data_IF_567638503372
#
_entry.id   IF_567638503372
#
_cell.length_a   1.000
_cell.length_b   1.000
_cell.length_c   1.000
_cell.angle_alpha   90.00
_cell.angle_beta   90.00
_cell.angle_gamma   90.00
#
_symmetry.space_group_name_H-M   'P 1'
#
loop_
_entity.id
_entity.type
_entity.pdbx_description
1 polymer ?
#
# COMPACT_ATOMS: atom_id res chain seq x y z
N UNK A 1 7.27 40.93 -1.86
CA UNK A 1 7.11 40.45 -1.31
C UNK A 1 7.84 39.10 -1.20
N UNK A 2 8.59 38.22 -0.76
CA UNK A 2 9.93 37.78 -0.66
C UNK A 2 8.98 36.71 -0.93
N UNK A 3 9.58 35.71 -2.05
CA UNK A 3 9.86 34.66 -2.87
C UNK A 3 9.93 33.08 -1.60
N UNK A 4 10.69 33.53 -0.40
CA UNK A 4 10.64 32.52 0.58
C UNK A 4 9.30 32.54 1.29
N UNK A 5 8.57 33.62 2.18
CA UNK A 5 7.42 33.41 2.29
C UNK A 5 6.29 32.77 1.81
N UNK A 6 6.55 32.72 0.28
CA UNK A 6 5.60 32.07 -0.93
C UNK A 6 5.52 30.57 -0.09
N UNK A 7 7.02 30.11 -0.29
CA UNK A 7 7.42 29.03 -0.76
C UNK A 7 7.08 28.23 0.91
N UNK A 8 7.05 28.80 1.72
CA UNK A 8 6.73 28.63 3.47
C UNK A 8 5.36 28.17 3.50
N UNK A 9 4.55 29.50 3.03
CA UNK A 9 3.00 29.55 2.98
C UNK A 9 2.27 28.05 1.82
N UNK A 10 3.48 27.63 1.00
CA UNK A 10 2.72 26.39 0.42
C UNK A 10 3.48 25.33 1.19
N UNK A 11 4.52 25.35 1.81
CA UNK A 11 4.43 24.57 2.72
C UNK A 11 4.13 24.01 4.11
N UNK A 12 2.98 25.32 4.79
CA UNK A 12 2.51 25.09 6.06
C UNK A 12 1.16 24.52 5.24
N UNK A 13 0.65 24.13 3.87
CA UNK A 13 0.05 23.64 3.39
C UNK A 13 0.13 22.30 3.21
N UNK A 14 1.16 21.84 3.99
CA UNK A 14 1.13 20.46 3.99
C UNK A 14 -0.42 19.49 4.11
N UNK A 15 -0.32 18.86 2.66
CA UNK A 15 -1.20 17.81 2.73
C UNK A 15 -1.27 16.56 4.08
N UNK A 16 -1.61 17.46 4.66
CA UNK A 16 -1.86 16.37 6.02
C UNK A 16 -2.60 15.49 5.69
N UNK A 17 -2.09 14.72 4.46
CA UNK A 17 -3.06 13.04 3.87
C UNK A 17 -4.35 13.09 3.94
N UNK A 18 -4.84 13.75 3.21
CA UNK A 18 -6.45 13.79 2.98
C UNK A 18 -6.59 12.30 2.99
N UNK A 19 -5.91 11.43 2.60
CA UNK A 19 -5.85 10.27 1.95
C UNK A 19 -5.96 8.95 3.43
N UNK A 20 -4.69 9.55 4.30
CA UNK A 20 -4.72 8.72 5.48
C UNK A 20 -5.64 8.31 6.53
N UNK A 21 -6.85 9.32 6.54
CA UNK A 21 -7.64 9.00 7.29
C UNK A 21 -8.74 7.62 6.44
N UNK A 22 -9.38 7.71 5.35
CA UNK A 22 -9.44 6.84 4.08
C UNK A 22 -8.56 5.36 3.85
N UNK A 23 -7.46 5.35 4.14
CA UNK A 23 -7.02 4.19 4.07
C UNK A 23 -7.20 3.54 6.10
N UNK A 24 -6.84 4.47 7.03
CA UNK A 24 -7.22 3.71 8.36
C UNK A 24 -8.81 3.01 8.56
N UNK A 25 -9.35 4.28 7.49
CA UNK A 25 -11.08 3.80 7.46
C UNK A 25 -11.08 2.00 7.11
N UNK A 26 -10.22 1.86 5.66
CA UNK A 26 -10.71 0.89 5.36
C UNK A 26 -10.05 -0.19 6.34
N UNK A 27 -8.61 0.10 6.68
CA UNK A 27 -7.94 -0.98 7.29
C UNK A 27 -8.56 -1.48 8.78
N UNK A 28 -9.04 -0.34 9.52
CA UNK A 28 -9.15 -0.27 11.09
C UNK A 28 -10.95 -1.16 10.70
N UNK A 29 -12.12 -0.90 9.81
CA UNK A 29 -12.60 -1.62 9.15
C UNK A 29 -12.86 -3.15 8.70
N UNK A 30 -11.88 -3.54 7.74
CA UNK A 30 -11.38 -4.75 7.63
C UNK A 30 -11.32 -5.62 8.77
N UNK A 31 -9.87 -4.87 9.50
CA UNK A 31 -9.63 -5.91 10.44
C UNK A 31 -10.54 -6.02 11.32
N UNK A 32 -11.39 -5.35 11.56
CA UNK A 32 -12.54 -5.39 12.96
C UNK A 32 -13.16 -6.56 12.17
N UNK A 33 -13.61 -6.45 10.79
CA UNK A 33 -14.51 -7.35 10.22
C UNK A 33 -13.85 -9.03 10.32
N UNK A 34 -13.04 -8.99 9.69
CA UNK A 34 -11.73 -9.91 9.85
C UNK A 34 -11.73 -11.16 11.25
N UNK A 35 -11.30 -10.11 12.13
CA UNK A 35 -11.26 -10.29 13.71
C UNK A 35 -11.93 -11.12 14.16
N UNK A 36 -13.59 -10.48 14.10
CA UNK A 36 -15.02 -10.94 14.12
C UNK A 36 -15.39 -12.59 13.40
N UNK A 37 -14.32 -12.61 12.58
CA UNK A 37 -15.39 -13.92 11.61
C UNK A 37 -13.97 -14.86 11.97
N UNK A 38 -13.12 -14.92 12.43
CA UNK A 38 -11.86 -15.83 12.51
C UNK A 38 -11.31 -15.99 14.21
N UNK A 39 -12.19 -17.10 14.67
CA UNK A 39 -12.03 -17.26 16.34
C UNK A 39 -10.23 -18.13 16.38
N UNK A 40 -10.02 -18.11 15.38
CA UNK A 40 -8.30 -19.06 15.44
C UNK A 40 -7.47 -18.02 15.46
N UNK A 41 -7.44 -16.94 15.01
CA UNK A 41 -6.11 -15.80 15.29
C UNK A 41 -5.69 -15.57 16.14
N UNK A 42 -6.48 -15.92 17.44
CA UNK A 42 -5.73 -15.89 18.65
C UNK A 42 -5.10 -17.24 19.15
N UNK A 43 -5.52 -17.89 18.39
CA UNK A 43 -4.43 -19.44 18.95
C UNK A 43 -3.43 -20.03 18.34
N UNK A 44 -2.84 -18.67 16.86
CA UNK A 44 -1.64 -19.33 16.63
C UNK A 44 -1.04 -18.04 15.78
N UNK A 45 0.52 -17.96 16.42
CA UNK A 45 1.35 -16.87 15.68
C UNK A 45 1.71 -17.37 14.27
N UNK A 46 0.38 -17.30 13.66
CA UNK A 46 0.61 -17.49 11.80
C UNK A 46 0.06 -16.30 11.52
N UNK A 47 0.68 -15.77 10.10
CA UNK A 47 0.21 -14.47 9.34
C UNK A 47 -1.90 -14.57 9.09
N UNK A 48 -1.79 -13.11 9.59
CA UNK A 48 -3.66 -12.73 9.39
C UNK A 48 -4.38 -13.32 8.13
N UNK A 49 -4.74 -14.21 7.81
CA UNK A 49 -5.24 -14.17 6.27
C UNK A 49 -6.63 -13.62 6.13
N UNK A 50 -7.17 -13.18 4.90
CA UNK A 50 -8.50 -12.84 4.53
C UNK A 50 -9.04 -13.90 3.73
N UNK A 51 -9.69 -15.09 4.28
CA UNK A 51 -10.49 -16.25 3.93
C UNK A 51 -11.27 -15.84 3.24
N UNK A 52 -12.25 -15.02 3.87
CA UNK A 52 -13.60 -14.90 3.21
C UNK A 52 -13.92 -13.12 2.59
N UNK A 53 -12.79 -12.31 1.63
CA UNK A 53 -12.59 -11.51 0.93
C UNK A 53 -13.51 -10.31 2.11
N UNK A 54 -13.30 -10.14 2.83
CA UNK A 54 -13.27 -8.70 3.71
C UNK A 54 -12.91 -8.03 3.27
N UNK A 55 -11.78 -7.65 2.66
CA UNK A 55 -11.10 -6.45 2.73
C UNK A 55 -11.48 -5.65 1.23
N UNK A 56 -11.67 -6.61 0.40
CA UNK A 56 -12.13 -6.26 -1.31
C UNK A 56 -14.05 -5.59 -0.93
N UNK A 57 -14.56 -6.55 0.23
CA UNK A 57 -15.99 -6.05 0.17
C UNK A 57 -16.01 -4.36 1.23
N UNK A 58 -14.58 -4.54 2.08
CA UNK A 58 -15.21 -3.17 2.76
C UNK A 58 -14.39 -2.25 1.76
N UNK A 59 -13.73 -1.93 0.75
CA UNK A 59 -12.76 -1.74 0.27
C UNK A 59 -14.52 -0.72 -1.09
N UNK A 60 -15.15 -2.03 -1.63
CA UNK A 60 -15.95 -2.07 -2.41
C UNK A 60 -17.04 -0.61 -1.74
N UNK A 61 -17.50 -1.36 -0.54
CA UNK A 61 -18.77 -0.61 -0.26
C UNK A 61 -18.27 0.75 0.44
N UNK A 62 -16.80 0.97 0.85
CA UNK A 62 -16.36 2.92 0.59
C UNK A 62 -16.60 3.48 -0.77
N UNK A 63 -15.55 2.59 -1.87
CA UNK A 63 -15.92 2.83 -3.15
C UNK A 63 -16.86 3.41 -3.63
N UNK A 64 -18.12 3.00 -3.56
CA UNK A 64 -19.16 2.88 -3.95
C UNK A 64 -19.89 4.27 -3.13
N UNK A 65 -19.74 4.64 -1.76
CA UNK A 65 -20.02 5.47 -1.26
C UNK A 65 -19.89 6.78 -1.33
N UNK A 66 -17.91 6.90 -2.08
CA UNK A 66 -17.34 7.59 -2.41
C UNK A 66 -17.65 8.42 -3.98
N UNK A 67 -18.32 7.39 -4.63
CA UNK A 67 -18.96 7.64 -5.81
C UNK A 67 -17.33 7.31 -7.18
N UNK A 68 -16.76 6.77 -6.60
CA UNK A 68 -15.36 6.36 -6.96
C UNK A 68 -15.59 4.64 -8.01
N UNK A 69 -16.36 3.87 -7.47
CA UNK A 69 -17.13 2.88 -7.79
C UNK A 69 -18.67 2.89 -8.61
N UNK A 70 -19.05 2.22 -9.75
CA UNK A 70 -20.40 2.08 -10.08
C UNK A 70 -20.42 1.01 -8.64
N UNK A 71 -22.51 1.37 -8.46
CA UNK A 71 -22.77 0.16 -7.82
C UNK A 71 -22.49 -1.19 -8.15
N UNK A 72 -22.07 -1.63 -9.55
CA UNK A 72 -21.55 -2.46 -10.20
C UNK A 72 -19.86 -3.03 -9.80
N UNK A 73 -19.10 -1.92 -9.31
CA UNK A 73 -17.77 -1.73 -8.79
C UNK A 73 -16.80 -1.82 -9.73
N UNK A 74 -17.22 -1.15 -11.03
CA UNK A 74 -16.52 -1.55 -12.46
C UNK A 74 -15.57 -0.62 -13.17
N UNK A 75 -15.12 0.04 -11.95
CA UNK A 75 -13.83 1.80 -12.08
C UNK A 75 -12.67 1.66 -11.80
N UNK A 76 -11.65 0.79 -11.84
CA UNK A 76 -10.73 0.28 -11.50
C UNK A 76 -9.65 1.73 -11.92
N UNK A 77 -9.92 2.01 -13.27
CA UNK A 77 -9.32 2.88 -13.60
C UNK A 77 -8.99 4.16 -13.05
N UNK A 78 -10.41 4.91 -12.36
CA UNK A 78 -10.16 6.09 -11.51
C UNK A 78 -9.34 5.60 -10.14
N UNK A 79 -9.46 4.36 -9.73
CA UNK A 79 -8.67 4.17 -8.68
C UNK A 79 -6.90 4.55 -9.32
N UNK A 80 -6.58 3.61 -10.18
CA UNK A 80 -5.33 3.98 -10.29
C UNK A 80 -4.36 5.31 -11.05
N UNK A 81 -5.64 5.88 -11.35
CA UNK A 81 -5.21 7.18 -11.73
C UNK A 81 -5.06 8.39 -10.84
N UNK A 82 -5.96 8.19 -9.58
CA UNK A 82 -5.54 8.86 -8.19
C UNK A 82 -4.36 8.30 -7.08
N UNK A 83 -4.01 7.03 -7.72
CA UNK A 83 -3.06 6.40 -6.82
C UNK A 83 -1.09 6.96 -7.67
N UNK A 84 -1.70 7.31 -8.82
CA UNK A 84 -0.47 7.52 -9.50
C UNK A 84 -0.52 9.07 -9.13
N UNK A 85 -1.01 9.95 -9.08
CA UNK A 85 -1.51 11.41 -9.03
C UNK A 85 -0.62 11.68 -7.44
N UNK A 86 -0.95 10.58 -6.99
CA UNK A 86 -0.36 11.01 -5.18
C UNK A 86 0.80 10.67 -4.78
N UNK A 87 1.40 9.36 -5.67
CA UNK A 87 2.87 9.36 -5.92
C UNK A 87 3.35 10.52 -6.74
N UNK A 88 3.01 11.02 -7.85
CA UNK A 88 3.71 12.30 -8.30
C UNK A 88 3.85 13.79 -7.18
N UNK A 89 3.15 13.92 -6.63
CA UNK A 89 2.95 15.25 -5.15
C UNK A 89 3.76 14.96 -4.37
N UNK A 90 4.26 13.89 -3.95
CA UNK A 90 5.17 13.16 -3.36
C UNK A 90 6.52 13.02 -4.20
N UNK A 91 7.28 13.29 -4.93
CA UNK A 91 7.93 12.92 -6.05
C UNK A 91 9.10 14.43 -6.12
N UNK A 92 7.47 15.52 -6.25
CA UNK A 92 7.87 16.86 -6.35
C UNK A 92 8.46 17.68 -5.07
N UNK A 93 8.11 17.30 -4.04
CA UNK A 93 8.68 17.64 -2.73
C UNK A 93 9.97 17.26 -1.98
N UNK A 94 10.65 18.04 -1.76
CA UNK A 94 12.19 17.66 -1.18
C UNK A 94 11.79 17.19 0.03
N UNK A 95 10.80 18.01 0.99
CA UNK A 95 10.71 18.21 2.18
C UNK A 95 10.21 16.52 2.71
N UNK A 96 8.98 15.87 1.65
CA UNK A 96 8.23 14.63 2.04
C UNK A 96 9.43 13.16 1.69
N UNK A 97 10.54 13.88 1.61
CA UNK A 97 11.22 12.24 1.18
C UNK A 97 11.68 11.15 2.50
N UNK A 98 11.35 11.40 3.85
CA UNK A 98 11.45 10.68 4.77
C UNK A 98 9.72 9.95 4.77
N UNK A 99 8.52 10.25 3.94
CA UNK A 99 7.22 9.62 3.63
C UNK A 99 7.30 9.25 2.46
N UNK A 100 8.21 9.44 1.25
CA UNK A 100 8.12 8.80 0.55
C UNK A 100 8.54 7.07 0.34
N UNK A 101 8.89 6.53 0.94
CA UNK A 101 9.22 4.92 1.69
C UNK A 101 7.72 4.42 2.03
N UNK A 102 7.30 5.10 2.65
CA UNK A 102 5.35 4.60 3.52
C UNK A 102 5.07 4.55 2.22
N UNK A 103 4.93 6.33 1.15
CA UNK A 103 3.81 5.95 0.86
C UNK A 103 3.97 5.00 -0.45
N UNK A 104 4.66 4.89 -0.80
CA UNK A 104 5.00 3.76 -1.83
C UNK A 104 4.63 2.70 -1.62
N UNK A 105 4.99 2.47 -0.13
CA UNK A 105 4.31 1.01 0.40
C UNK A 105 3.01 0.85 0.20
N UNK A 106 2.11 1.95 0.60
CA UNK A 106 0.72 2.27 0.84
C UNK A 106 0.37 2.03 -0.18
N UNK A 107 0.96 2.73 -1.41
CA UNK A 107 0.52 2.65 -3.14
C UNK A 107 0.26 1.30 -3.15
N UNK A 108 1.06 0.34 -3.08
CA UNK A 108 1.49 -0.98 -3.13
C UNK A 108 0.66 -1.83 -2.68
N UNK A 109 0.53 -1.67 -1.31
CA UNK A 109 -1.05 -2.20 -0.63
C UNK A 109 -2.41 -1.90 -1.43
N UNK A 110 -2.27 -0.57 -1.44
CA UNK A 110 -4.00 -0.46 -2.36
C UNK A 110 -3.68 -0.66 -3.39
N UNK A 111 -2.53 -0.73 -4.11
CA UNK A 111 -2.93 -1.32 -5.40
C UNK A 111 -3.08 -3.42 -5.59
N UNK A 112 -2.70 -4.21 -4.88
CA UNK A 112 -3.09 -5.18 -4.72
C UNK A 112 -4.27 -5.95 -3.58
N UNK A 113 -4.55 -4.66 -2.49
CA UNK A 113 -5.56 -5.53 -1.66
C UNK A 113 -6.63 -4.88 -1.79
N UNK A 114 -6.77 -3.78 -3.09
CA UNK A 114 -8.60 -3.83 -3.70
C UNK A 114 -8.37 -3.57 -4.62
N UNK A 115 -8.00 -4.57 -5.50
CA UNK A 115 -7.74 -4.98 -6.58
C UNK A 115 -8.63 -6.55 -6.77
N UNK A 116 -9.92 -6.25 -7.74
CA UNK A 116 -11.12 -7.64 -7.52
C UNK A 116 -10.30 -8.32 -8.78
N UNK A 117 -9.43 -8.35 -9.12
CA UNK A 117 -8.25 -8.81 -10.48
C UNK A 117 -6.37 -7.88 -10.38
N UNK A 118 -5.71 -8.93 -9.66
CA UNK A 118 -4.43 -8.93 -10.48
C UNK A 118 -3.54 -9.56 -11.28
N UNK A 119 -3.36 -8.31 -12.06
CA UNK A 119 -2.46 -9.38 -13.74
C UNK A 119 -1.07 -9.14 -12.82
N UNK A 120 -0.02 -10.10 -13.92
CA UNK A 120 1.22 -9.53 -13.38
C UNK A 120 1.86 -8.87 -13.63
N UNK A 121 1.42 -7.63 -14.71
CA UNK A 121 1.42 -6.01 -14.46
C UNK A 121 1.54 -5.61 -13.44
N UNK A 122 0.25 -5.67 -13.04
CA UNK A 122 -0.29 -4.96 -11.55
C UNK A 122 0.44 -5.33 -10.59
N UNK A 123 1.58 -6.60 -10.68
CA UNK A 123 2.10 -7.52 -9.45
C UNK A 123 3.82 -6.91 -9.55
N UNK A 124 4.13 -6.45 -10.77
CA UNK A 124 5.70 -6.06 -11.48
C UNK A 124 5.43 -4.64 -10.66
N UNK A 125 4.45 -4.17 -11.06
CA UNK A 125 4.21 -2.65 -10.44
C UNK A 125 4.57 -2.62 -8.69
N UNK A 126 3.59 -3.57 -8.04
CA UNK A 126 4.21 -3.10 -6.38
C UNK A 126 5.10 -3.86 -6.20
N UNK A 127 5.35 -5.04 -6.71
CA UNK A 127 7.30 -5.22 -6.46
C UNK A 127 8.39 -4.20 -6.51
N UNK A 128 7.93 -3.44 -7.95
CA UNK A 128 9.08 -3.01 -8.32
C UNK A 128 8.54 -1.05 -7.18
N UNK A 129 7.71 -0.93 -6.64
CA UNK A 129 7.20 0.11 -5.93
C UNK A 129 7.86 -0.46 -4.24
N UNK A 130 7.77 -1.81 -3.91
CA UNK A 130 7.95 -1.95 -2.94
C UNK A 130 10.07 -2.23 -2.92
N UNK A 131 10.25 -2.59 -3.75
CA UNK A 131 11.81 -2.96 -3.91
C UNK A 131 12.28 -1.36 -3.69
N UNK A 132 11.79 -0.56 -4.65
CA UNK A 132 12.46 0.87 -4.79
C UNK A 132 12.03 2.11 -3.50
N UNK A 133 11.20 0.89 -2.48
CA UNK A 133 10.76 1.94 -0.71
C UNK A 133 11.79 0.88 0.11
N UNK A 134 12.47 0.63 -0.51
CA UNK A 134 14.10 -0.15 0.38
C UNK A 134 14.89 0.29 -0.24
N UNK A 135 15.40 0.60 -1.20
CA UNK A 135 16.27 1.11 -2.07
C UNK A 135 16.55 2.85 -1.80
N UNK A 136 15.34 3.36 -1.55
CA UNK A 136 15.03 4.99 -0.59
C UNK A 136 15.77 4.51 0.91
N UNK A 137 15.00 3.65 1.54
CA UNK A 137 14.96 3.93 3.29
C UNK A 137 16.57 3.29 2.98
N UNK A 138 17.14 2.65 2.51
CA UNK A 138 18.52 2.70 2.29
C UNK A 138 19.24 3.79 2.10
N UNK A 139 18.83 4.87 1.94
CA UNK A 139 19.62 6.28 1.42
C UNK A 139 19.19 6.97 2.95
N UNK A 140 18.07 6.69 3.55
CA UNK A 140 17.37 7.47 4.67
C UNK A 140 18.18 6.88 5.69
N UNK A 141 18.62 5.78 5.89
CA UNK A 141 19.31 4.98 6.84
C UNK A 141 20.79 5.71 6.90
N UNK A 142 21.44 5.99 5.75
CA UNK A 142 22.95 6.19 5.67
C UNK A 142 22.79 7.76 5.89
N UNK A 143 21.92 8.47 5.75
CA UNK A 143 21.87 9.82 5.86
C UNK A 143 21.22 10.16 7.52
N UNK A 144 20.88 9.04 8.40
CA UNK A 144 20.48 8.99 9.96
C UNK A 144 19.53 9.52 9.96
N UNK A 145 18.19 9.33 8.74
CA UNK A 145 17.03 10.23 9.03
C UNK A 145 15.86 8.90 9.29
N UNK A 146 15.24 9.09 10.38
CA UNK A 146 13.89 8.59 10.30
C UNK A 146 12.80 8.05 9.66
N UNK A 147 12.10 7.40 9.34
CA UNK A 147 10.87 7.34 8.70
C UNK A 147 9.26 7.18 8.84
N UNK A 148 8.68 8.26 8.66
CA UNK A 148 7.65 8.15 9.20
C UNK A 148 6.55 7.45 8.54
N UNK A 149 6.10 6.72 9.33
CA UNK A 149 4.79 5.77 9.11
C UNK A 149 3.83 6.32 9.03
N UNK A 150 3.53 5.97 7.69
CA UNK A 150 1.76 6.14 7.67
C UNK A 150 0.92 5.18 8.47
N UNK A 151 1.04 3.87 9.22
CA UNK A 151 0.86 3.03 9.84
C UNK A 151 0.42 3.63 11.20
N UNK A 152 1.40 4.89 11.69
CA UNK A 152 1.16 4.76 13.04
C UNK A 152 1.54 6.71 12.92
N UNK A 153 1.20 7.09 14.45
CA UNK A 153 1.94 8.24 14.57
C UNK A 153 3.58 7.80 15.30
N UNK A 154 3.87 7.37 14.91
CA UNK A 154 5.74 6.61 15.57
C UNK A 154 6.15 6.87 13.78
N UNK A 155 7.22 7.20 14.18
CA UNK A 155 8.55 7.04 13.78
C UNK A 155 9.04 5.52 13.64
N UNK A 156 9.37 4.87 12.51
CA UNK A 156 9.82 3.34 12.41
C UNK A 156 11.06 3.90 11.84
N UNK A 157 12.09 2.93 12.22
CA UNK A 157 13.26 3.34 12.01
C UNK A 157 13.38 2.45 10.63
N UNK A 158 14.09 2.79 9.69
CA UNK A 158 14.66 2.24 8.25
C UNK A 158 15.00 1.07 8.42
N UNK A 159 15.91 0.64 9.36
CA UNK A 159 15.70 -1.05 9.70
C UNK A 159 14.83 -2.13 9.49
N UNK A 160 13.76 -1.49 10.73
CA UNK A 160 12.55 -1.60 10.81
C UNK A 160 11.51 -2.03 9.30
N UNK A 161 11.79 -0.87 9.36
CA UNK A 161 10.73 -0.53 7.83
C UNK A 161 11.30 -1.97 6.57
N UNK A 162 12.51 -1.48 6.36
CA UNK A 162 13.32 -2.26 5.05
C UNK A 162 12.97 -4.09 5.73
N UNK A 163 12.89 -4.49 6.74
CA UNK A 163 12.46 -6.22 7.31
C UNK A 163 10.63 -6.02 6.94
N UNK A 164 10.21 -5.03 7.21
CA UNK A 164 9.02 -5.30 7.17
C UNK A 164 8.47 -5.17 5.44
N UNK A 165 8.92 -4.41 4.99
CA UNK A 165 8.61 -4.75 3.36
C UNK A 165 9.50 -5.32 2.45
N UNK A 166 10.74 -6.24 3.29
CA UNK A 166 11.04 -7.87 2.81
C UNK A 166 10.26 -8.46 3.29
N UNK A 167 9.43 -8.50 4.46
CA UNK A 167 8.18 -9.41 4.59
C UNK A 167 7.34 -9.80 3.63
N UNK A 168 7.13 -8.84 3.28
CA UNK A 168 6.12 -8.20 2.40
C UNK A 168 6.04 -9.02 0.68
N UNK A 169 7.29 -8.79 0.03
CA UNK A 169 7.98 -8.96 -0.82
C UNK A 169 8.01 -10.59 -1.03
N UNK A 170 8.99 -11.20 -0.04
CA UNK A 170 8.33 -12.98 -0.10
C UNK A 170 7.54 -13.60 0.20
N UNK A 171 6.28 -12.80 0.64
CA UNK A 171 5.04 -12.73 0.68
C UNK A 171 4.66 -13.20 -0.30
N UNK A 172 4.69 -12.56 -1.77
CA UNK A 172 4.27 -11.82 -2.62
C UNK A 172 4.63 -13.17 -3.76
N UNK A 173 6.52 -13.01 -3.74
CA UNK A 173 7.32 -14.11 -4.68
C UNK A 173 6.69 -15.41 -4.21
N UNK A 174 6.38 -15.96 -2.69
CA UNK A 174 6.14 -17.17 -2.49
C UNK A 174 4.70 -17.81 -3.07
N UNK A 175 4.24 -17.30 -3.88
CA UNK A 175 2.70 -17.03 -4.01
C UNK A 175 2.77 -16.52 -5.31
N UNK A 176 3.42 -16.09 -6.49
CA UNK A 176 3.47 -15.81 -7.99
C UNK A 176 4.67 -15.93 -8.48
N UNK A 177 5.69 -16.35 -8.40
CA UNK A 177 7.03 -16.65 -8.50
C UNK A 177 7.91 -15.18 -8.35
N UNK A 178 9.38 -15.25 -8.50
CA UNK A 178 9.97 -14.49 -8.28
C UNK A 178 9.93 -13.00 -8.79
N UNK A 179 10.31 -11.74 -8.55
CA UNK A 179 10.19 -10.50 -10.03
C UNK A 179 10.58 -11.00 -11.10
N UNK A 180 11.44 -11.54 -11.33
CA UNK A 180 12.17 -12.08 -12.63
C UNK A 180 11.30 -12.73 -13.73
N UNK A 181 11.05 -14.16 -12.62
CA UNK A 181 9.60 -15.09 -12.69
C UNK A 181 8.35 -13.97 -13.75
N UNK A 182 7.93 -13.04 -12.84
CA UNK A 182 6.85 -12.59 -12.84
C UNK A 182 6.90 -11.32 -14.17
N UNK A 183 7.76 -10.73 -14.06
CA UNK A 183 8.54 -9.94 -15.01
C UNK A 183 8.45 -10.34 -16.37
N UNK A 184 8.66 -11.44 -16.50
CA UNK A 184 8.88 -12.38 -17.90
C UNK A 184 7.22 -12.92 -18.57
N UNK A 185 6.53 -12.60 -17.71
CA UNK A 185 4.92 -13.07 -18.10
C UNK A 185 4.16 -12.30 -19.15
N UNK A 186 3.38 -12.78 -19.14
CA UNK A 186 2.61 -11.10 -20.04
C UNK A 186 1.77 -10.18 -18.99
N UNK A 187 1.89 -9.14 -19.01
CA UNK A 187 1.34 -8.04 -18.41
C UNK A 187 0.16 -8.20 -18.16
N UNK A 188 -0.33 -8.22 -19.33
CA UNK A 188 -1.97 -8.57 -19.05
C UNK A 188 -2.73 -9.57 -18.66
N UNK A 189 -1.76 -10.73 -18.69
CA UNK A 189 -2.37 -12.02 -17.82
C UNK A 189 -2.89 -12.23 -16.64
N UNK A 190 -3.87 -12.51 -16.43
CA UNK A 190 -4.59 -12.48 -14.55
C UNK A 190 -4.16 -13.61 -13.71
N UNK A 191 -3.08 -12.84 -12.65
CA UNK A 191 -3.31 -14.15 -12.34
C UNK A 191 -4.31 -14.53 -11.43
N UNK A 192 -4.30 -16.16 -11.15
CA UNK A 192 -4.91 -16.96 -10.74
C UNK A 192 -5.39 -16.71 -9.36
N UNK A 193 -7.10 -16.32 -9.14
CA UNK A 193 -7.44 -15.73 -7.93
C UNK A 193 -7.00 -16.39 -6.47
N UNK A 194 -6.93 -18.13 -6.61
CA UNK A 194 -7.00 -18.68 -6.01
C UNK A 194 -4.98 -18.79 -5.00
N UNK A 195 -4.33 -18.24 -5.86
CA UNK A 195 -2.88 -17.91 -5.80
C UNK A 195 -2.68 -16.80 -4.47
N UNK A 196 -3.53 -15.99 -4.73
CA UNK A 196 -3.33 -14.51 -4.16
C UNK A 196 -4.56 -13.67 -3.20
N UNK A 197 -5.61 -14.50 -3.13
CA UNK A 197 -6.94 -14.09 -2.66
C UNK A 197 -7.05 -13.55 -1.48
N UNK A 198 -6.52 -14.58 -0.70
CA UNK A 198 -6.30 -14.39 1.31
C UNK A 198 -4.89 -13.96 1.64
N UNK A 199 -4.05 -13.13 0.45
CA UNK A 199 -3.12 -12.58 0.87
C UNK A 199 -3.59 -10.89 0.77
N UNK A 200 -3.31 -10.73 1.94
CA UNK A 200 -4.03 -8.98 1.87
C UNK A 200 -2.01 -8.28 2.32
N UNK A 201 -1.58 -7.62 1.84
CA UNK A 201 -0.11 -6.97 1.82
C UNK A 201 -0.11 -6.48 3.56
N UNK A 202 -1.19 -5.50 3.68
CA UNK A 202 -1.23 -4.84 4.74
C UNK A 202 -1.48 -5.91 6.07
N UNK A 203 -1.79 -7.19 6.31
CA UNK A 203 -2.32 -8.27 7.35
C UNK A 203 -0.71 -8.77 7.53
N UNK A 204 0.26 -8.20 6.67
CA UNK A 204 1.92 -9.29 6.68
C UNK A 204 2.49 -9.17 7.67
N UNK A 205 2.16 -7.57 8.51
CA UNK A 205 3.16 -6.97 9.40
C UNK A 205 2.13 -6.72 10.52
N UNK A 206 1.37 -7.33 10.75
CA UNK A 206 0.42 -7.43 11.71
C UNK A 206 0.50 -8.43 12.52
#
# INVERSE_FOLDING_TARGET
MNKGRKNIEHSLTIPTSGNRSLFWLIYCRSLKRILMKSEYLFQKNDLILDTHNIVEKVVRDIAISFGWLDAEGKNKKLFQKKAAYLLKEYEDSVYLRSYKPNVMFSIACATWDFSTEITFGDAVGVLSLLKESIAISKTLKNDQMGLYSVLGLKLISAKNFIIEVQKTITAIEKRIGSFDDVSAKNSKEVILSDRIYDLKLFLVNI
#
